data_IF_163195519130
#
_entry.id   IF_163195519130
#
_cell.length_a   1.000
_cell.length_b   1.000
_cell.length_c   1.000
_cell.angle_alpha   90.00
_cell.angle_beta   90.00
_cell.angle_gamma   90.00
#
_symmetry.space_group_name_H-M   'P 1'
#
loop_
_entity.id
_entity.type
_entity.pdbx_description
1 polymer ?
#
# COMPACT_ATOMS: atom_id res chain seq x y z
N UNK A 1 -9.28 -3.83 14.49
CA UNK A 1 -10.47 -2.60 14.90
C UNK A 1 -11.41 -1.87 13.40
N UNK A 2 -12.49 -1.63 13.79
CA UNK A 2 -13.09 -0.60 12.60
C UNK A 2 -13.99 0.04 13.54
N UNK A 3 -12.93 1.78 13.60
CA UNK A 3 -13.46 2.77 14.38
C UNK A 3 -13.35 2.53 15.61
N UNK A 4 -12.18 2.13 16.24
CA UNK A 4 -12.11 1.94 17.54
C UNK A 4 -13.08 0.11 18.27
N UNK A 5 -14.04 -0.16 17.58
CA UNK A 5 -14.88 -1.54 17.92
C UNK A 5 -13.77 -2.61 17.48
N UNK A 6 -13.83 -3.19 18.13
CA UNK A 6 -13.13 -5.22 17.83
C UNK A 6 -14.03 -5.61 17.15
N UNK A 7 -13.23 -6.28 16.07
CA UNK A 7 -13.65 -7.25 15.47
C UNK A 7 -13.16 -8.47 15.77
N UNK A 8 -12.85 -8.80 16.53
CA UNK A 8 -12.13 -10.07 17.45
C UNK A 8 -10.83 -10.61 16.95
N UNK A 9 -10.09 -11.44 17.77
CA UNK A 9 -8.86 -11.83 17.73
C UNK A 9 -8.83 -13.33 17.26
N UNK A 10 -7.98 -13.14 15.77
CA UNK A 10 -7.16 -14.59 15.46
C UNK A 10 -6.24 -14.81 15.75
N UNK A 11 -5.85 -16.26 15.43
CA UNK A 11 -3.96 -16.65 15.88
C UNK A 11 -3.55 -17.00 14.72
N UNK A 12 -2.71 -16.80 14.12
CA UNK A 12 -1.28 -17.36 13.09
C UNK A 12 -1.60 -19.18 13.17
N UNK A 13 -1.69 -19.83 12.54
CA UNK A 13 -1.84 -21.32 12.08
C UNK A 13 -2.18 -21.65 13.13
N UNK A 14 -3.51 -20.91 13.10
CA UNK A 14 -5.02 -21.91 13.65
C UNK A 14 -5.72 -22.46 12.33
N UNK A 15 -6.87 -22.38 12.69
CA UNK A 15 -7.95 -23.06 11.80
C UNK A 15 -7.39 -22.23 10.11
N UNK A 16 -7.60 -23.07 9.22
CA UNK A 16 -7.14 -22.47 8.54
C UNK A 16 -7.95 -21.47 7.20
N UNK A 17 -7.78 -20.14 6.44
CA UNK A 17 -8.82 -19.73 5.81
C UNK A 17 -8.72 -20.01 4.73
N UNK A 18 -10.20 -20.04 4.13
CA UNK A 18 -10.14 -20.77 2.54
C UNK A 18 -10.26 -19.18 1.74
N UNK A 19 -9.16 -19.04 0.56
CA UNK A 19 -9.05 -18.13 -0.41
C UNK A 19 -9.41 -18.74 -2.04
N UNK A 20 -10.15 -17.85 -2.43
CA UNK A 20 -10.51 -18.18 -3.94
C UNK A 20 -9.13 -18.41 -4.74
N UNK A 21 -8.79 -19.13 -5.89
CA UNK A 21 -7.56 -19.10 -6.36
C UNK A 21 -8.39 -19.87 -8.11
N UNK A 22 -7.29 -19.46 -8.79
CA UNK A 22 -7.67 -19.61 -10.18
C UNK A 22 -7.36 -21.43 -10.28
N UNK A 23 -7.79 -22.17 -11.42
CA UNK A 23 -7.95 -23.04 -12.19
C UNK A 23 -6.53 -24.08 -12.04
N UNK A 24 -5.52 -22.96 -12.31
CA UNK A 24 -4.18 -23.65 -12.13
C UNK A 24 -3.51 -23.57 -10.85
N UNK A 25 -4.45 -23.69 -9.60
CA UNK A 25 -3.84 -23.84 -8.55
C UNK A 25 -4.80 -24.92 -8.13
N UNK A 26 -6.29 -25.17 -8.25
CA UNK A 26 -7.24 -25.99 -7.42
C UNK A 26 -7.70 -26.39 -8.21
N UNK A 27 -8.62 -27.62 -8.12
CA UNK A 27 -9.61 -28.10 -9.18
C UNK A 27 -11.17 -27.37 -8.58
N UNK A 28 -11.12 -27.32 -7.28
CA UNK A 28 -12.23 -26.78 -6.94
C UNK A 28 -12.31 -24.84 -6.30
N UNK A 29 -11.25 -24.81 -7.09
CA UNK A 29 -10.84 -22.72 -6.92
C UNK A 29 -10.73 -22.00 -5.85
N UNK A 30 -10.52 -23.57 -4.59
CA UNK A 30 -10.34 -22.89 -3.39
C UNK A 30 -8.99 -23.09 -2.37
N UNK A 31 -8.35 -23.03 -2.29
CA UNK A 31 -6.91 -22.94 -1.04
C UNK A 31 -6.67 -22.39 0.01
N UNK A 32 -6.77 -23.66 1.05
CA UNK A 32 -6.67 -23.34 2.46
C UNK A 32 -5.79 -22.88 2.96
N UNK A 33 -5.13 -21.98 3.79
CA UNK A 33 -3.96 -21.46 3.65
C UNK A 33 -4.08 -21.11 5.67
N UNK A 34 -2.89 -21.22 6.27
CA UNK A 34 -3.01 -20.86 7.73
C UNK A 34 -2.07 -19.76 7.65
N UNK A 35 -1.59 -19.56 6.30
CA UNK A 35 -0.33 -17.79 6.76
C UNK A 35 -1.35 -16.90 6.68
N UNK A 36 -2.38 -16.66 6.30
CA UNK A 36 -3.09 -15.86 6.45
C UNK A 36 -4.26 -15.26 7.71
N UNK A 37 -4.69 -14.60 8.09
CA UNK A 37 -5.51 -13.94 9.14
C UNK A 37 -7.13 -13.31 8.27
N UNK A 38 -8.30 -13.76 8.09
CA UNK A 38 -9.42 -12.93 7.42
C UNK A 38 -10.45 -12.77 8.12
N UNK A 39 -10.86 -11.56 7.88
CA UNK A 39 -12.23 -10.88 8.62
C UNK A 39 -13.32 -10.76 7.64
N UNK A 40 -14.77 -11.32 7.46
CA UNK A 40 -15.21 -10.44 6.90
C UNK A 40 -16.20 -9.39 7.75
N UNK A 41 -15.54 -8.22 7.05
CA UNK A 41 -16.42 -6.99 7.57
C UNK A 41 -17.23 -5.95 6.85
N UNK A 42 -18.72 -5.87 7.09
CA UNK A 42 -19.43 -5.27 6.00
C UNK A 42 -18.24 -3.74 6.48
N UNK A 43 -18.69 -3.02 4.96
CA UNK A 43 -17.64 -1.37 5.10
C UNK A 43 -18.48 -0.42 5.58
N UNK A 44 -17.12 0.27 6.37
CA UNK A 44 -17.84 1.35 6.95
C UNK A 44 -16.63 2.34 6.88
N UNK A 45 -16.83 3.24 6.07
CA UNK A 45 -15.64 4.40 5.90
C UNK A 45 -15.26 4.76 7.62
N UNK A 46 -14.03 4.94 7.50
CA UNK A 46 -13.12 5.30 9.21
C UNK A 46 -11.81 5.01 9.17
N UNK A 47 -11.40 4.29 10.06
CA UNK A 47 -10.56 3.63 10.33
C UNK A 47 -10.21 2.02 10.53
N UNK A 48 -9.53 1.17 10.10
CA UNK A 48 -9.32 -0.10 10.29
C UNK A 48 -7.87 -0.44 10.45
N UNK A 49 -8.14 -0.82 11.20
CA UNK A 49 -6.84 -1.09 12.60
C UNK A 49 -6.14 -2.30 13.02
N UNK A 50 -5.00 -2.79 12.55
CA UNK A 50 -4.53 -4.33 12.35
C UNK A 50 -3.41 -4.55 14.32
N UNK A 51 -3.99 -5.06 14.80
CA UNK A 51 -2.78 -5.19 16.13
C UNK A 51 -2.42 -6.32 16.29
N UNK A 52 -0.99 -6.53 16.03
CA UNK A 52 -0.49 -8.22 16.25
C UNK A 52 0.15 -8.28 17.54
N UNK A 53 -0.24 -9.23 18.15
CA UNK A 53 0.44 -9.69 19.81
C UNK A 53 0.94 -10.71 19.19
N UNK A 54 2.47 -10.75 20.69
CA UNK A 54 3.12 -11.67 20.78
C UNK A 54 3.73 -11.80 22.63
N UNK A 55 3.31 -12.90 22.73
CA UNK A 55 3.44 -13.55 24.34
C UNK A 55 2.10 -12.41 25.42
N UNK A 56 1.12 -12.36 24.44
CA UNK A 56 -0.04 -11.29 25.16
C UNK A 56 0.48 -9.66 24.87
N UNK A 57 1.49 -9.56 24.51
CA UNK A 57 1.81 -7.92 24.63
C UNK A 57 1.59 -7.47 22.80
N UNK A 58 1.31 -6.28 22.97
CA UNK A 58 1.35 -5.55 21.34
C UNK A 58 2.85 -5.53 21.14
N UNK A 59 2.98 -5.90 19.70
CA UNK A 59 4.12 -6.12 19.25
C UNK A 59 4.29 -5.06 17.65
N UNK A 60 3.21 -4.99 16.99
CA UNK A 60 2.91 -4.18 15.59
C UNK A 60 1.71 -3.81 15.61
N UNK A 61 1.41 -2.34 14.79
CA UNK A 61 0.34 -1.99 14.46
C UNK A 61 0.50 -1.48 13.14
N UNK A 62 -0.83 -1.52 12.35
CA UNK A 62 -0.75 -0.80 11.25
C UNK A 62 -2.26 -0.36 10.75
N UNK A 63 -2.86 0.58 10.13
CA UNK A 63 -4.09 0.89 9.96
C UNK A 63 -3.89 1.42 8.21
N UNK A 64 -5.06 1.78 7.81
CA UNK A 64 -6.02 1.78 6.74
C UNK A 64 -7.13 2.78 7.02
N UNK A 65 -7.23 4.29 6.16
CA UNK A 65 -8.17 5.16 6.66
C UNK A 65 -8.87 4.69 4.98
N UNK A 66 -10.17 4.99 5.44
CA UNK A 66 -11.29 5.89 4.13
C UNK A 66 -10.45 7.47 3.97
N UNK A 67 -10.03 7.24 2.50
CA UNK A 67 -9.36 8.71 1.93
C UNK A 67 -10.67 9.44 1.26
N UNK A 68 -9.75 10.79 1.35
CA UNK A 68 -11.28 11.80 0.61
C UNK A 68 -10.85 11.54 -0.44
N UNK A 69 -11.65 12.86 -1.64
CA UNK A 69 -10.72 13.18 -2.82
C UNK A 69 -9.30 13.31 -2.64
N UNK A 70 -8.93 13.20 -3.67
CA UNK A 70 -7.27 13.54 -4.18
C UNK A 70 -7.21 15.24 -4.04
N UNK A 71 -5.94 15.32 -2.88
CA UNK A 71 -6.06 17.18 -2.27
C UNK A 71 -4.78 17.64 -2.76
N UNK A 72 -3.67 16.96 -2.71
CA UNK A 72 -2.00 17.21 -2.58
C UNK A 72 -1.50 16.33 -3.20
N UNK A 73 -0.20 16.48 -3.66
CA UNK A 73 1.11 15.58 -3.89
C UNK A 73 2.10 15.33 -3.16
N UNK A 74 2.58 14.36 -2.74
CA UNK A 74 3.05 14.57 -1.14
C UNK A 74 4.39 13.27 -2.20
N UNK A 75 5.89 13.95 -2.07
CA UNK A 75 7.33 13.69 -2.57
C UNK A 75 8.10 12.94 -1.51
N UNK A 76 8.51 11.51 -1.60
CA UNK A 76 8.91 10.86 -0.95
C UNK A 76 10.62 10.35 -0.87
N UNK A 77 11.41 11.02 -1.04
CA UNK A 77 12.76 10.13 -1.34
C UNK A 77 13.48 9.06 -0.54
N UNK A 78 14.16 8.03 -1.44
CA UNK A 78 14.25 7.46 -0.41
C UNK A 78 15.33 7.58 0.23
N UNK A 79 16.64 8.67 -0.35
CA UNK A 79 17.55 9.27 0.15
C UNK A 79 17.59 10.75 -0.15
N UNK A 80 17.98 11.30 0.59
CA UNK A 80 17.85 12.88 0.65
C UNK A 80 19.19 13.23 0.46
N UNK A 81 19.92 12.18 0.43
CA UNK A 81 21.22 12.82 0.00
C UNK A 81 22.28 11.35 -1.04
N UNK A 82 22.77 12.04 -2.34
CA UNK A 82 23.44 11.27 -3.39
C UNK A 82 24.48 11.70 -3.76
N UNK A 83 25.23 10.41 -4.28
CA UNK A 83 26.47 11.05 -5.01
C UNK A 83 26.40 12.11 -6.16
N UNK A 84 27.47 12.68 -6.53
CA UNK A 84 27.36 13.61 -7.05
C UNK A 84 28.55 13.03 -8.31
N UNK A 85 28.47 12.11 -8.81
CA UNK A 85 29.02 10.92 -9.30
C UNK A 85 28.92 10.43 -10.75
N UNK A 86 27.49 10.86 -11.21
CA UNK A 86 26.49 10.59 -12.64
C UNK A 86 25.90 9.76 -12.87
N UNK A 87 26.06 8.48 -11.37
CA UNK A 87 25.80 7.52 -11.49
C UNK A 87 24.72 6.78 -10.49
N UNK A 88 24.64 7.49 -9.43
CA UNK A 88 23.75 7.43 -8.05
C UNK A 88 22.23 8.00 -8.70
N UNK A 89 21.59 7.49 -8.14
CA UNK A 89 20.19 7.59 -8.10
C UNK A 89 19.04 8.13 -7.00
N UNK A 90 18.30 8.74 -6.79
CA UNK A 90 17.28 8.74 -5.61
C UNK A 90 16.04 8.33 -6.51
N UNK A 91 15.37 7.35 -5.59
CA UNK A 91 13.82 7.37 -5.84
C UNK A 91 13.07 8.20 -5.36
N UNK A 92 12.37 8.97 -5.85
CA UNK A 92 11.18 10.03 -5.05
C UNK A 92 10.10 8.84 -5.66
N UNK A 93 8.85 8.41 -4.49
CA UNK A 93 8.05 7.77 -4.50
C UNK A 93 6.91 9.01 -4.33
N UNK A 94 5.85 8.66 -5.37
CA UNK A 94 4.93 10.09 -5.72
C UNK A 94 3.62 9.55 -4.99
N UNK A 95 3.14 10.60 -3.80
CA UNK A 95 1.74 9.84 -3.39
C UNK A 95 0.53 10.65 -3.85
N UNK A 96 -0.30 10.77 -4.08
CA UNK A 96 -1.56 11.36 -4.21
C UNK A 96 -2.19 11.31 -3.09
N UNK A 97 -2.42 11.81 -2.14
CA UNK A 97 -3.19 12.06 -1.01
C UNK A 97 -4.58 13.33 -1.13
N UNK A 98 -5.29 12.73 0.47
CA UNK A 98 -6.37 13.74 0.73
C UNK A 98 -6.29 14.90 1.52
N UNK A 99 -6.82 15.87 1.97
CA UNK A 99 -6.59 16.84 2.61
C UNK A 99 -5.88 16.39 3.98
N UNK A 100 -6.10 15.56 4.60
CA UNK A 100 -5.87 15.01 5.38
C UNK A 100 -4.56 13.92 5.32
N UNK A 101 -3.89 13.55 4.17
CA UNK A 101 -2.98 13.15 4.11
C UNK A 101 -3.09 11.53 3.97
N UNK A 102 -4.54 11.14 3.79
CA UNK A 102 -4.36 9.44 3.74
C UNK A 102 -4.24 9.50 1.95
N UNK A 103 -3.21 7.73 1.89
CA UNK A 103 -3.12 8.13 0.18
C UNK A 103 -4.62 7.60 0.01
N UNK A 104 -4.62 7.88 -1.20
CA UNK A 104 -6.08 8.10 -2.32
C UNK A 104 -5.89 6.60 -2.67
N UNK A 105 -6.90 5.47 -3.23
CA UNK A 105 -5.87 4.09 -3.14
C UNK A 105 -6.04 3.74 -4.77
N UNK A 106 -6.88 4.80 -5.15
CA UNK A 106 -7.84 4.78 -6.60
C UNK A 106 -7.64 5.93 -7.45
N UNK A 107 -6.59 6.73 -7.19
CA UNK A 107 -6.03 7.75 -7.81
C UNK A 107 -5.51 7.51 -9.05
N UNK A 108 -5.57 8.51 -10.20
CA UNK A 108 -4.64 8.03 -11.41
C UNK A 108 -4.81 9.60 -12.09
N UNK A 109 -4.38 10.68 -11.12
CA UNK A 109 -4.20 11.69 -11.91
C UNK A 109 -2.79 11.87 -12.36
N UNK A 110 -2.94 12.47 -13.78
CA UNK A 110 -1.57 12.75 -13.96
C UNK A 110 -0.95 13.96 -13.53
N UNK A 111 0.36 13.53 -12.91
CA UNK A 111 1.38 14.41 -12.72
C UNK A 111 2.28 14.94 -13.44
N UNK A 112 2.88 16.15 -13.50
CA UNK A 112 3.31 16.84 -14.05
C UNK A 112 5.38 17.13 -13.47
N UNK A 113 6.15 16.45 -14.17
CA UNK A 113 7.50 16.57 -13.03
C UNK A 113 8.36 17.49 -13.70
N UNK A 114 9.19 18.22 -12.98
CA UNK A 114 10.19 19.27 -12.96
C UNK A 114 11.58 19.19 -12.20
N UNK A 115 12.93 19.13 -12.34
CA UNK A 115 13.81 18.80 -11.52
C UNK A 115 14.72 19.83 -11.88
N UNK A 116 15.27 20.77 -10.72
CA UNK A 116 15.77 21.97 -11.35
C UNK A 116 17.19 21.83 -10.47
N UNK A 117 18.47 22.51 -10.81
CA UNK A 117 19.89 22.31 -10.10
C UNK A 117 20.55 21.04 -10.18
N UNK A 118 21.15 20.32 -9.74
CA UNK A 118 22.49 19.16 -9.78
C UNK A 118 21.65 18.11 -9.62
N UNK A 119 20.97 17.85 -11.16
CA UNK A 119 20.37 16.80 -11.28
C UNK A 119 19.47 16.36 -12.27
N UNK A 120 18.71 15.61 -12.89
CA UNK A 120 17.78 15.57 -13.94
C UNK A 120 16.80 13.90 -14.15
N UNK A 121 16.00 14.52 -14.63
CA UNK A 121 14.57 13.21 -14.25
C UNK A 121 15.48 11.63 -15.02
N UNK A 122 15.85 10.75 -14.86
CA UNK A 122 15.97 9.64 -15.65
C UNK A 122 15.46 9.00 -15.53
N UNK A 123 13.73 8.57 -14.95
CA UNK A 123 12.61 7.97 -15.50
C UNK A 123 11.36 8.04 -14.44
N UNK A 124 10.22 7.71 -14.77
CA UNK A 124 9.05 7.73 -14.05
C UNK A 124 8.17 6.63 -14.54
N UNK A 125 7.65 5.82 -13.61
CA UNK A 125 7.24 4.60 -14.25
C UNK A 125 5.78 4.39 -12.50
N UNK A 126 4.64 4.03 -12.77
CA UNK A 126 3.93 3.62 -11.85
C UNK A 126 3.14 2.26 -12.18
N UNK A 127 4.34 1.32 -12.12
CA UNK A 127 4.07 -0.30 -12.06
C UNK A 127 2.73 -0.66 -13.06
N UNK A 128 2.13 -0.06 -13.41
CA UNK A 128 0.68 -0.14 -14.62
C UNK A 128 1.27 -0.96 -15.41
N UNK A 129 1.17 -2.43 -15.79
CA UNK A 129 1.53 -3.24 -16.64
C UNK A 129 1.05 -3.12 -18.05
N UNK A 130 -0.46 -2.37 -17.91
CA UNK A 130 -1.11 -2.33 -19.73
C UNK A 130 -1.07 -0.43 -19.47
N UNK A 131 -0.26 0.07 -18.82
CA UNK A 131 0.23 1.67 -19.63
C UNK A 131 0.91 1.21 -21.12
N UNK A 132 0.94 2.45 -21.36
CA UNK A 132 1.75 2.91 -22.88
C UNK A 132 2.38 3.95 -22.91
N UNK A 133 2.04 4.79 -21.77
CA UNK A 133 3.04 6.00 -21.42
C UNK A 133 4.49 5.86 -21.41
N UNK A 134 5.37 6.78 -21.88
CA UNK A 134 6.60 6.37 -22.27
C UNK A 134 7.03 6.38 -20.47
N UNK A 135 8.47 5.59 -20.21
CA UNK A 135 9.22 6.00 -19.04
C UNK A 135 10.29 7.40 -18.88
N UNK A 136 10.05 7.93 -19.76
CA UNK A 136 11.19 8.86 -20.20
C UNK A 136 10.54 10.62 -20.99
#
# INVERSE_FOLDING_TARGET
FLNGNSLGRKKRFSDPVDIPVGPNVSHDLNFYTKYRLLWQVPYQPGTLKAVAYSGGKEVAEDEVRTAGAPAKLVLVPDRNVIHADGEDLSFVTVRVEDRDGNLCPRADNTVHFDVTGAGEIKAVDNGNAATTEPFF
#
